data_IF_702466282320
#
_entry.id   IF_702466282320
#
_cell.length_a   1.000
_cell.length_b   1.000
_cell.length_c   1.000
_cell.angle_alpha   90.00
_cell.angle_beta   90.00
_cell.angle_gamma   90.00
#
_symmetry.space_group_name_H-M   'P 1'
#
loop_
_entity.id
_entity.type
_entity.pdbx_description
1 polymer ?
#
# COMPACT_ATOMS: atom_id res chain seq x y z
N UNK A 1 0.26 30.70 5.05
CA UNK A 1 -0.10 29.33 5.38
C UNK A 1 0.30 28.14 6.50
N UNK A 2 -0.44 28.11 7.87
CA UNK A 2 0.33 27.49 8.65
C UNK A 2 0.72 25.83 8.24
N UNK A 3 2.44 25.85 8.41
CA UNK A 3 3.12 24.73 7.78
C UNK A 3 3.13 23.95 9.28
N UNK A 4 2.53 23.25 9.75
CA UNK A 4 2.42 22.14 10.49
C UNK A 4 3.42 20.85 9.74
N UNK A 5 4.43 20.88 10.62
CA UNK A 5 5.28 19.90 10.05
C UNK A 5 4.93 18.26 9.99
N UNK A 6 5.25 17.77 9.08
CA UNK A 6 4.56 16.42 8.18
C UNK A 6 4.89 15.75 9.57
N UNK A 7 5.82 15.51 10.06
CA UNK A 7 6.59 14.35 11.46
C UNK A 7 5.11 14.90 12.49
N UNK A 8 4.62 15.80 12.36
CA UNK A 8 3.47 16.21 13.55
C UNK A 8 2.22 14.93 13.08
N UNK A 9 1.77 15.00 11.55
CA UNK A 9 0.58 14.03 10.99
C UNK A 9 0.80 12.88 11.40
N UNK A 10 -0.64 12.63 12.18
CA UNK A 10 -1.00 11.21 12.15
C UNK A 10 -1.63 10.50 11.41
N UNK A 11 -1.09 9.35 11.40
CA UNK A 11 -1.33 7.96 10.50
C UNK A 11 -2.90 7.92 9.75
N UNK A 12 -3.65 8.75 10.25
CA UNK A 12 -5.04 8.52 9.93
C UNK A 12 -5.76 10.47 9.32
N UNK A 13 -4.71 11.13 9.69
CA UNK A 13 -5.44 12.72 9.39
C UNK A 13 -5.09 12.48 7.59
N UNK A 14 -5.74 13.00 6.88
CA UNK A 14 -5.38 13.27 5.90
C UNK A 14 -5.39 14.71 5.33
N UNK A 15 -4.46 14.52 4.59
CA UNK A 15 -3.14 15.70 4.65
C UNK A 15 -4.03 16.39 3.37
N UNK A 16 -4.47 17.57 3.36
CA UNK A 16 -4.71 18.54 2.29
C UNK A 16 -3.81 18.69 1.47
N UNK A 17 -3.19 19.08 0.29
CA UNK A 17 -2.23 19.28 -0.69
C UNK A 17 -3.09 20.71 -1.23
N UNK A 18 -1.98 21.26 -2.28
CA UNK A 18 -2.85 22.76 -2.99
C UNK A 18 -3.85 21.79 -3.97
N UNK A 19 -4.08 22.74 -4.56
CA UNK A 19 -5.29 22.30 -5.86
C UNK A 19 -6.36 21.54 -5.85
N UNK A 20 -6.77 21.15 -4.83
CA UNK A 20 -8.05 20.41 -4.03
C UNK A 20 -7.56 19.12 -4.04
N UNK A 21 -6.37 18.84 -4.04
CA UNK A 21 -5.26 17.09 -3.89
C UNK A 21 -5.46 17.05 -2.56
N UNK A 22 -5.86 15.63 -1.98
CA UNK A 22 -5.80 15.37 -0.75
C UNK A 22 -5.13 13.87 -0.84
N UNK A 23 -3.67 13.66 0.47
CA UNK A 23 -3.79 12.42 0.46
C UNK A 23 -4.41 11.57 1.66
N UNK A 24 -5.50 11.11 1.31
CA UNK A 24 -6.17 10.27 2.74
C UNK A 24 -5.15 8.67 2.83
N UNK A 25 -5.06 8.70 4.20
CA UNK A 25 -4.37 7.75 4.74
C UNK A 25 -5.38 6.05 4.37
N UNK A 26 -4.52 5.57 4.02
CA UNK A 26 -4.64 3.85 4.08
C UNK A 26 -4.42 2.70 4.60
N UNK A 27 -4.45 1.96 4.88
CA UNK A 27 -4.00 0.40 5.21
C UNK A 27 -3.94 -0.47 3.69
N UNK A 28 -3.09 -0.74 3.41
CA UNK A 28 -2.54 -2.08 2.29
C UNK A 28 -2.53 -3.57 2.57
N UNK A 29 -3.48 -3.98 2.25
CA UNK A 29 -2.93 -5.75 2.56
C UNK A 29 -2.75 -6.49 1.29
N UNK A 30 -1.65 -7.24 0.94
CA UNK A 30 -1.98 -8.46 -0.32
C UNK A 30 -2.15 -9.41 0.61
N UNK A 31 -3.41 -10.48 -0.24
CA UNK A 31 -3.93 -10.98 -0.06
C UNK A 31 -3.23 -12.36 -1.18
N UNK A 32 -3.62 -13.61 -0.39
CA UNK A 32 -2.73 -14.67 -1.33
C UNK A 32 -4.03 -15.72 -1.11
N UNK A 33 -4.62 -16.45 -1.92
CA UNK A 33 -5.36 -17.41 -1.34
C UNK A 33 -4.58 -18.76 -2.29
N UNK A 34 -4.87 -19.69 -1.32
CA UNK A 34 -4.46 -21.70 -1.61
C UNK A 34 -5.68 -22.33 -1.30
N UNK A 35 -5.09 -23.32 -2.26
CA UNK A 35 -6.48 -24.42 -1.96
C UNK A 35 -5.77 -25.03 -0.47
N UNK A 36 -7.18 -24.94 0.18
CA UNK A 36 -7.00 -25.71 1.30
C UNK A 36 -7.14 -27.22 1.14
N UNK A 37 -7.72 -27.92 -0.04
CA UNK A 37 -7.85 -29.05 -0.46
C UNK A 37 -7.77 -29.50 -1.33
N UNK A 38 -6.34 -31.15 -1.98
CA UNK A 38 -5.92 -31.10 -3.56
C UNK A 38 -7.18 -30.69 -4.21
N UNK A 39 -8.31 -31.32 -4.21
CA UNK A 39 -9.72 -31.13 -5.33
C UNK A 39 -10.24 -30.02 -6.02
N UNK A 40 -8.93 -29.13 -5.56
CA UNK A 40 -9.65 -27.38 -6.44
C UNK A 40 -9.13 -27.18 -7.56
N UNK A 41 -9.95 -28.24 -8.44
CA UNK A 41 -9.74 -28.02 -10.22
C UNK A 41 -10.25 -26.74 -10.82
N UNK A 42 -11.54 -26.19 -10.17
CA UNK A 42 -12.56 -25.43 -10.37
C UNK A 42 -12.00 -23.82 -10.24
N UNK A 43 -12.43 -23.23 -11.32
CA UNK A 43 -11.72 -21.72 -11.23
C UNK A 43 -12.50 -21.50 -10.03
N UNK A 44 -11.82 -20.31 -8.94
CA UNK A 44 -12.19 -19.45 -7.90
C UNK A 44 -13.32 -18.63 -8.48
N UNK A 45 -14.69 -18.26 -7.87
CA UNK A 45 -15.27 -17.21 -8.14
C UNK A 45 -14.81 -15.64 -7.42
N UNK A 46 -14.23 -14.89 -8.47
CA UNK A 46 -13.99 -13.45 -7.34
C UNK A 46 -15.23 -12.73 -7.44
N UNK A 47 -16.35 -12.83 -7.63
CA UNK A 47 -17.19 -12.40 -6.63
C UNK A 47 -17.59 -12.80 -5.58
N UNK A 48 -17.49 -13.98 -5.47
CA UNK A 48 -18.25 -14.64 -4.22
C UNK A 48 -17.08 -14.48 -2.80
N UNK A 49 -15.55 -14.81 -3.85
CA UNK A 49 -14.62 -14.32 -2.90
C UNK A 49 -14.58 -12.70 -2.08
N UNK A 50 -14.65 -11.75 -2.55
CA UNK A 50 -14.94 -10.86 -2.44
C UNK A 50 -16.24 -10.20 -1.68
N UNK A 51 -17.64 -10.96 -2.51
CA UNK A 51 -18.43 -10.88 -0.97
C UNK A 51 -18.34 -11.33 0.12
N UNK A 52 -17.94 -12.39 0.17
CA UNK A 52 -17.40 -12.99 1.65
C UNK A 52 -16.43 -12.77 2.44
N UNK A 53 -15.73 -11.88 2.10
CA UNK A 53 -14.45 -11.16 2.26
C UNK A 53 -14.51 -10.16 2.78
N UNK A 54 -15.40 -9.14 2.50
CA UNK A 54 -16.45 -7.99 3.15
C UNK A 54 -17.03 -8.37 3.98
N UNK A 55 -18.21 -9.53 3.84
CA UNK A 55 -19.36 -9.69 4.84
C UNK A 55 -18.01 -10.36 6.29
N UNK A 56 -16.74 -11.08 5.92
CA UNK A 56 -16.05 -11.50 6.96
C UNK A 56 -15.94 -10.07 8.18
N UNK A 57 -15.10 -9.20 7.27
CA UNK A 57 -14.44 -7.80 7.55
C UNK A 57 -15.43 -7.10 8.28
N UNK A 58 -16.53 -7.35 8.03
CA UNK A 58 -17.47 -6.60 8.84
C UNK A 58 -17.87 -7.06 10.12
N UNK A 59 -18.56 -8.51 9.82
CA UNK A 59 -19.16 -9.58 11.11
C UNK A 59 -18.04 -9.35 12.18
N UNK A 60 -16.25 -10.01 11.56
CA UNK A 60 -15.57 -10.06 12.23
C UNK A 60 -14.46 -9.30 12.59
N UNK A 61 -14.12 -8.18 11.76
CA UNK A 61 -12.89 -7.09 12.27
C UNK A 61 -13.65 -5.29 12.08
N UNK A 62 -15.31 -5.78 12.29
CA UNK A 62 -15.97 -4.39 12.38
C UNK A 62 -15.73 -3.01 11.62
N UNK A 63 -14.60 -3.52 10.62
CA UNK A 63 -14.45 -2.63 9.74
C UNK A 63 -15.33 -3.05 8.06
N UNK A 64 -16.00 -1.73 7.93
CA UNK A 64 -16.58 -1.09 6.74
C UNK A 64 -15.38 -1.34 5.16
N UNK A 65 -15.62 -2.40 3.99
CA UNK A 65 -14.88 -1.94 3.01
C UNK A 65 -15.81 -1.95 1.69
N UNK A 66 -16.04 -0.93 0.96
CA UNK A 66 -16.13 -0.81 -0.09
C UNK A 66 -15.39 -2.08 -1.36
N UNK A 67 -16.42 -2.97 -2.04
CA UNK A 67 -16.21 -3.60 -3.29
C UNK A 67 -15.12 -3.01 -4.01
N UNK A 68 -15.13 -1.80 -4.58
CA UNK A 68 -14.11 -1.71 -4.86
C UNK A 68 -12.14 -1.21 -4.91
N UNK A 69 -12.28 -1.37 -3.26
CA UNK A 69 -11.06 -1.33 -2.17
C UNK A 69 -10.42 -2.84 -2.25
N UNK A 70 -11.18 -3.59 -2.72
CA UNK A 70 -11.00 -5.28 -2.44
C UNK A 70 -11.05 -5.52 -4.58
N UNK A 71 -9.65 -5.82 -4.66
CA UNK A 71 -9.52 -6.63 -5.76
C UNK A 71 -8.75 -7.82 -5.86
N UNK A 72 -8.88 -8.67 -6.42
CA UNK A 72 -8.81 -9.87 -6.65
C UNK A 72 -8.92 -10.46 -7.93
N UNK A 73 -7.37 -11.03 -8.26
CA UNK A 73 -7.27 -11.57 -9.76
C UNK A 73 -7.00 -13.23 -9.40
N UNK A 74 -7.90 -14.02 -10.15
CA UNK A 74 -7.59 -15.27 -10.47
C UNK A 74 -5.83 -15.69 -11.05
N UNK A 75 -5.06 -16.57 -11.22
CA UNK A 75 -4.33 -17.06 -11.45
C UNK A 75 -4.88 -17.77 -12.84
N UNK A 76 -3.90 -17.64 -13.76
CA UNK A 76 -4.41 -17.49 -15.13
C UNK A 76 -3.79 -18.77 -15.50
N UNK A 77 -2.74 -19.45 -15.40
CA UNK A 77 -1.88 -20.79 -15.28
C UNK A 77 -2.45 -21.98 -14.36
N UNK A 78 -3.52 -22.48 -14.38
CA UNK A 78 -4.21 -23.37 -13.98
C UNK A 78 -3.73 -24.99 -14.59
N UNK A 79 -2.76 -24.78 -15.51
CA UNK A 79 -2.65 -26.19 -16.08
C UNK A 79 -1.18 -26.74 -15.78
N UNK A 80 -0.19 -25.61 -14.97
CA UNK A 80 1.05 -25.98 -15.24
C UNK A 80 1.00 -26.17 -13.44
N UNK A 81 0.20 -26.03 -12.50
CA UNK A 81 0.43 -25.59 -11.34
C UNK A 81 0.58 -26.44 -10.34
N UNK A 82 1.14 -26.62 -9.51
CA UNK A 82 1.72 -27.29 -8.33
C UNK A 82 0.43 -27.53 -7.27
N UNK A 83 0.50 -28.31 -6.48
CA UNK A 83 -0.85 -28.96 -5.85
C UNK A 83 -1.18 -27.58 -4.54
N UNK A 84 0.22 -26.77 -4.37
CA UNK A 84 0.47 -25.91 -3.20
C UNK A 84 0.34 -24.46 -3.71
N UNK A 85 -0.01 -23.92 -5.05
CA UNK A 85 0.51 -22.67 -5.43
C UNK A 85 -1.21 -22.22 -5.65
N UNK A 86 -0.75 -20.98 -5.77
CA UNK A 86 -2.41 -19.86 -5.45
C UNK A 86 -3.18 -19.93 -6.32
N UNK A 87 -4.40 -19.41 -5.83
CA UNK A 87 -5.40 -19.99 -6.77
C UNK A 87 -5.65 -18.46 -7.47
N UNK A 88 -5.42 -17.24 -6.49
CA UNK A 88 -6.22 -15.80 -6.36
C UNK A 88 -5.07 -14.84 -5.71
N UNK A 89 -5.04 -13.71 -6.41
CA UNK A 89 -3.86 -12.90 -5.77
C UNK A 89 -4.73 -11.76 -5.33
N UNK A 90 -4.77 -10.79 -4.31
CA UNK A 90 -5.54 -9.71 -3.91
C UNK A 90 -4.78 -8.75 -3.46
N UNK A 91 -5.74 -7.83 -3.41
CA UNK A 91 -5.19 -6.62 -2.80
C UNK A 91 -6.38 -5.54 -1.87
N UNK A 92 -6.33 -5.72 -0.54
CA UNK A 92 -7.62 -5.21 0.08
C UNK A 92 -6.31 -3.48 0.23
N UNK A 93 -7.66 -2.69 0.47
CA UNK A 93 -7.35 -0.98 0.92
C UNK A 93 -8.24 -0.65 2.02
N UNK A 94 -8.02 -0.32 2.89
CA UNK A 94 -8.86 0.20 4.59
C UNK A 94 -8.68 1.62 4.23
N UNK A 95 -9.58 2.46 3.91
CA UNK A 95 -9.67 3.95 3.93
C UNK A 95 -10.18 4.65 5.07
N UNK A 96 -11.04 3.76 5.39
CA UNK A 96 -11.65 4.29 6.96
C UNK A 96 -10.81 3.76 8.37
N UNK A 97 -10.53 4.77 8.69
CA UNK A 97 -9.28 4.93 9.99
C UNK A 97 -9.96 5.66 11.68
N UNK A 98 -11.04 5.89 11.02
CA UNK A 98 -12.03 7.03 12.26
C UNK A 98 -12.25 6.41 13.73
N UNK A 99 -12.27 4.99 13.65
CA UNK A 99 -12.29 4.35 14.58
C UNK A 99 -10.58 4.01 15.38
N UNK A 100 -9.70 4.39 14.85
CA UNK A 100 -8.44 4.13 15.63
C UNK A 100 -8.17 5.83 15.80
N UNK A 101 -8.87 6.47 15.48
CA UNK A 101 -8.10 8.31 15.80
C UNK A 101 -9.33 8.76 16.92
N UNK A 102 -10.09 7.65 17.26
CA UNK A 102 -10.36 8.13 18.74
C UNK A 102 -9.66 7.96 20.07
N UNK A 103 -9.14 9.21 20.37
CA UNK A 103 -9.17 9.68 21.72
C UNK A 103 -7.71 10.46 21.62
N UNK A 104 -7.82 11.79 22.76
CA UNK A 104 -6.38 12.61 22.68
C UNK A 104 -5.85 13.82 22.32
N UNK A 105 -5.80 14.84 22.34
CA UNK A 105 -5.76 16.17 21.74
C UNK A 105 -4.64 16.99 22.28
N UNK A 106 -3.32 15.63 22.38
CA UNK A 106 -1.86 16.43 22.88
C UNK A 106 -0.70 15.63 21.93
N UNK A 107 0.62 16.19 22.18
CA UNK A 107 1.89 15.88 21.21
C UNK A 107 1.90 14.02 21.39
N UNK A 108 1.92 13.71 23.01
CA UNK A 108 2.04 12.50 23.33
C UNK A 108 0.78 11.41 22.61
N UNK A 109 -0.07 12.14 22.44
CA UNK A 109 -1.10 11.43 21.92
C UNK A 109 -1.04 10.93 20.12
N UNK A 110 -0.12 11.66 19.54
CA UNK A 110 0.40 11.21 18.70
C UNK A 110 1.03 9.59 18.54
N UNK A 111 1.83 9.69 19.18
CA UNK A 111 3.17 8.20 19.42
C UNK A 111 1.92 7.35 19.67
N UNK A 112 1.20 7.80 20.80
CA UNK A 112 0.16 6.57 21.43
C UNK A 112 -0.82 6.24 20.16
N UNK A 113 -1.20 7.60 19.44
CA UNK A 113 -2.46 6.75 18.21
C UNK A 113 -1.60 5.95 17.03
N UNK A 114 -0.38 6.72 16.85
CA UNK A 114 0.83 5.51 16.05
C UNK A 114 0.92 4.14 15.96
N UNK A 115 1.43 3.89 17.90
CA UNK A 115 1.03 2.82 18.57
C UNK A 115 -0.23 1.52 18.14
N UNK A 116 -0.89 2.81 18.60
CA UNK A 116 -2.20 2.12 18.49
C UNK A 116 -2.80 1.38 16.94
N UNK A 117 -2.14 2.32 16.27
CA UNK A 117 -2.47 2.21 14.57
C UNK A 117 -1.71 0.82 14.01
N UNK A 118 -0.77 0.64 14.74
CA UNK A 118 0.49 -0.32 14.14
C UNK A 118 -0.19 -1.60 15.07
N UNK A 119 -0.76 -1.36 15.89
CA UNK A 119 -1.16 -3.02 16.85
C UNK A 119 -2.63 -3.07 16.59
N UNK A 120 -2.95 -2.69 15.61
CA UNK A 120 -4.59 -2.88 15.16
C UNK A 120 -3.92 -3.25 13.97
N UNK A 121 -3.39 -2.79 13.03
CA UNK A 121 -2.50 -3.59 11.41
C UNK A 121 -2.56 -4.57 12.20
N UNK A 122 -1.40 -4.66 12.60
CA UNK A 122 -0.94 -6.16 13.69
C UNK A 122 -2.08 -7.22 13.72
N UNK A 123 -2.91 -6.89 14.22
CA UNK A 123 -3.98 -7.33 15.01
C UNK A 123 -4.56 -8.14 13.65
N UNK A 124 -5.45 -6.55 12.54
CA UNK A 124 -5.94 -6.85 11.48
C UNK A 124 -5.30 -8.45 10.59
N UNK A 125 -4.20 -8.20 10.16
CA UNK A 125 -2.76 -9.00 9.82
C UNK A 125 -2.97 -10.40 10.35
N UNK A 126 -2.95 -10.48 11.48
CA UNK A 126 -3.09 -11.81 12.43
C UNK A 126 -4.81 -12.49 12.27
N UNK A 127 -5.42 -12.16 12.53
CA UNK A 127 -6.73 -12.51 12.40
C UNK A 127 -7.41 -12.66 10.90
N UNK A 128 -6.61 -12.52 9.90
CA UNK A 128 -7.19 -12.41 8.67
C UNK A 128 -5.93 -13.70 7.79
N UNK A 129 -5.10 -14.15 8.64
CA UNK A 129 -4.25 -14.91 8.10
C UNK A 129 -4.01 -16.07 9.17
N UNK A 130 -4.48 -16.95 7.68
CA UNK A 130 -4.51 -18.32 8.00
C UNK A 130 -5.94 -18.95 8.08
N UNK A 131 -7.03 -17.41 8.05
CA UNK A 131 -8.52 -18.73 7.44
C UNK A 131 -8.30 -19.17 6.60
N UNK A 132 -9.48 -20.20 7.08
CA UNK A 132 -10.00 -21.28 5.92
C UNK A 132 -11.30 -20.77 5.57
N UNK A 133 -12.10 -20.27 4.35
CA UNK A 133 -13.04 -19.47 3.82
C UNK A 133 -13.47 -20.92 2.78
N UNK A 134 -14.75 -21.49 2.91
CA UNK A 134 -15.60 -21.85 2.37
C UNK A 134 -16.03 -21.59 1.32
N UNK A 135 -16.10 -21.94 0.29
CA UNK A 135 -17.20 -20.71 -1.15
C UNK A 135 -17.49 -22.69 -1.69
N UNK A 136 -18.85 -22.23 -1.92
CA UNK A 136 -19.38 -23.79 -3.06
C UNK A 136 -18.90 -24.60 -2.20
N UNK A 137 -18.33 -25.15 -1.59
CA UNK A 137 -17.96 -26.55 -0.95
C UNK A 137 -16.16 -26.54 -1.07
N UNK A 138 -15.57 -25.37 -1.92
CA UNK A 138 -14.11 -24.87 -2.20
C UNK A 138 -13.69 -24.80 -0.83
N UNK A 139 -13.00 -25.80 0.35
CA UNK A 139 -12.11 -24.81 0.90
C UNK A 139 -10.50 -24.29 0.58
N UNK A 140 -10.24 -22.67 1.14
CA UNK A 140 -9.48 -22.31 0.66
C UNK A 140 -8.74 -21.53 1.88
N UNK A 141 -7.25 -21.25 2.17
CA UNK A 141 -6.56 -20.99 3.35
C UNK A 141 -6.21 -19.64 2.64
N UNK A 142 -6.53 -18.44 3.86
CA UNK A 142 -6.46 -16.96 3.16
C UNK A 142 -4.95 -16.89 3.50
N UNK A 143 -4.42 -16.34 2.93
CA UNK A 143 -2.59 -15.80 3.58
C UNK A 143 -2.66 -13.98 3.14
N UNK A 144 -2.63 -13.15 4.44
CA UNK A 144 -2.44 -11.64 4.22
C UNK A 144 -1.02 -11.35 4.44
N UNK A 145 -0.78 -10.57 4.26
CA UNK A 145 0.75 -9.65 4.04
C UNK A 145 0.91 -8.18 4.35
N UNK A 146 1.42 -7.32 5.11
CA UNK A 146 2.03 -5.85 4.77
C UNK A 146 2.51 -5.93 3.68
N UNK A 147 2.27 -5.30 2.60
CA UNK A 147 3.29 -5.13 1.38
C UNK A 147 4.45 -4.15 2.11
N UNK A 148 5.50 -4.56 1.66
CA UNK A 148 6.98 -4.00 1.60
C UNK A 148 7.06 -2.59 1.34
N UNK A 149 6.37 -2.27 0.66
CA UNK A 149 6.01 -0.62 0.60
C UNK A 149 5.17 0.16 1.57
N UNK A 150 4.29 -0.91 2.49
CA UNK A 150 3.84 0.21 3.66
C UNK A 150 4.63 -0.78 4.85
N UNK A 151 5.66 -0.94 5.09
CA UNK A 151 6.14 -1.34 6.20
C UNK A 151 7.43 -0.45 6.14
N UNK A 152 7.03 0.65 6.90
CA UNK A 152 8.67 1.83 7.03
C UNK A 152 9.82 1.23 7.96
N UNK A 153 9.26 0.48 8.74
CA UNK A 153 10.65 0.29 9.47
C UNK A 153 11.65 -0.79 9.04
N UNK A 154 10.86 -1.96 8.37
CA UNK A 154 11.30 -2.62 7.73
C UNK A 154 12.21 -2.18 6.57
N UNK A 155 11.20 -1.18 5.63
CA UNK A 155 11.97 -0.53 4.92
C UNK A 155 13.86 0.60 5.45
N UNK A 156 12.99 1.38 6.24
CA UNK A 156 14.38 1.81 7.15
C UNK A 156 15.78 1.21 7.13
N UNK A 157 15.38 -0.03 8.01
CA UNK A 157 16.29 -0.54 8.45
C UNK A 157 17.08 -1.57 7.19
N UNK A 158 16.35 -1.85 6.26
CA UNK A 158 17.02 -2.11 4.95
C UNK A 158 18.15 -1.47 4.24
N UNK A 159 17.49 -0.16 4.23
CA UNK A 159 18.08 0.87 4.10
C UNK A 159 19.10 1.51 4.83
N UNK A 160 18.87 1.38 5.70
CA UNK A 160 20.43 1.87 6.58
C UNK A 160 21.69 0.74 6.69
N UNK A 161 21.09 -0.69 6.59
CA UNK A 161 21.86 -1.46 6.36
C UNK A 161 22.77 -1.45 5.06
N UNK A 162 21.98 -1.20 3.68
CA UNK A 162 22.93 -0.97 2.44
C UNK A 162 23.60 0.38 2.65
N UNK A 163 23.39 1.51 3.19
CA UNK A 163 24.34 2.41 3.21
C UNK A 163 25.53 2.28 4.27
N UNK A 164 25.15 1.77 5.18
CA UNK A 164 26.46 1.44 6.70
C UNK A 164 27.17 0.19 6.05
N UNK A 165 26.60 -0.64 5.30
CA UNK A 165 27.34 -1.86 4.37
C UNK A 165 28.58 -1.52 3.32
N UNK A 166 27.56 -0.49 2.77
CA UNK A 166 28.68 0.49 1.69
C UNK A 166 29.82 1.35 2.04
N UNK A 167 29.51 1.48 3.46
CA UNK A 167 30.73 2.59 3.87
C UNK A 167 32.20 1.19 3.94
N UNK A 168 31.63 0.13 4.44
CA UNK A 168 32.48 -1.12 4.86
C UNK A 168 33.75 -1.91 3.60
N UNK A 169 33.02 -1.48 2.45
CA UNK A 169 34.19 -2.13 1.25
C UNK A 169 33.53 -1.64 0.19
N UNK A 170 34.39 -1.58 -1.35
CA UNK A 170 34.61 -1.17 -2.14
C UNK A 170 33.34 -1.46 -3.14
N UNK A 171 32.87 -0.79 -3.72
CA UNK A 171 31.38 -0.59 -4.16
C UNK A 171 30.99 0.54 -5.48
N UNK A 172 31.74 -0.06 -6.78
CA UNK A 172 31.94 1.21 -7.70
C UNK A 172 30.30 1.49 -8.69
N UNK A 173 29.64 1.06 -7.53
CA UNK A 173 28.27 1.32 -8.59
C UNK A 173 27.67 2.99 -7.44
N UNK A 174 27.25 3.99 -8.73
CA UNK A 174 27.44 5.18 -8.83
C UNK A 174 26.52 5.72 -7.68
N UNK A 175 26.76 6.82 -7.33
CA UNK A 175 26.83 7.55 -5.82
C UNK A 175 25.51 8.30 -5.65
N UNK A 176 24.40 6.55 -5.73
CA UNK A 176 22.85 7.05 -5.75
C UNK A 176 23.46 7.70 -3.99
N UNK A 177 22.95 9.12 -3.74
CA UNK A 177 22.71 9.53 -2.39
C UNK A 177 21.32 9.27 -1.88
N UNK A 178 21.41 9.35 -0.46
CA UNK A 178 20.22 8.75 0.62
C UNK A 178 19.39 9.63 0.58
N UNK A 179 19.65 11.11 -0.15
CA UNK A 179 18.81 12.10 -0.75
C UNK A 179 17.77 12.35 -1.99
N UNK A 180 18.59 10.81 -2.74
CA UNK A 180 17.47 11.23 -4.62
C UNK A 180 16.19 10.17 -4.41
N UNK A 181 14.75 10.58 -5.00
CA UNK A 181 14.25 9.46 -4.81
C UNK A 181 14.16 9.72 -6.32
N UNK A 182 13.58 8.13 -6.25
CA UNK A 182 13.30 7.84 -8.03
C UNK A 182 11.70 7.11 -8.15
N UNK A 183 11.16 8.10 -8.44
CA UNK A 183 9.70 7.49 -8.70
C UNK A 183 9.48 6.95 -10.27
N UNK A 184 8.47 5.65 -10.48
CA UNK A 184 8.29 5.33 -11.79
C UNK A 184 7.13 5.07 -12.24
N UNK A 185 6.59 4.77 -13.00
CA UNK A 185 5.26 4.29 -13.27
C UNK A 185 4.04 5.24 -13.23
N UNK A 186 4.40 6.65 -12.87
CA UNK A 186 3.09 7.87 -12.72
C UNK A 186 2.80 8.12 -14.28
N UNK A 187 0.96 8.46 -13.97
CA UNK A 187 0.75 8.46 -15.14
C UNK A 187 1.39 10.53 -15.83
N UNK A 188 1.71 10.58 -16.67
CA UNK A 188 2.57 11.80 -17.05
C UNK A 188 1.73 13.19 -16.74
N UNK A 189 0.36 13.24 -17.35
CA UNK A 189 -0.66 13.96 -17.03
C UNK A 189 -1.13 14.33 -15.78
N UNK A 190 -0.57 13.72 -14.79
CA UNK A 190 -0.62 14.02 -13.25
C UNK A 190 0.18 15.17 -12.96
N UNK A 191 1.19 15.61 -13.41
CA UNK A 191 2.54 16.47 -13.63
C UNK A 191 2.14 17.58 -14.85
N UNK A 192 1.47 17.18 -15.44
CA UNK A 192 1.43 18.04 -16.97
C UNK A 192 0.58 19.21 -16.65
N UNK A 193 1.01 20.53 -17.50
CA UNK A 193 -0.03 21.65 -16.66
C UNK A 193 -1.22 21.39 -17.93
N UNK A 194 -2.38 21.66 -17.34
CA UNK A 194 -3.46 21.09 -17.68
C UNK A 194 -4.05 22.18 -18.73
N UNK A 195 -4.41 21.71 -19.60
CA UNK A 195 -4.43 21.65 -21.21
C UNK A 195 -3.47 22.76 -22.31
N UNK A 196 -2.57 22.43 -21.93
CA UNK A 196 -1.44 22.79 -22.25
C UNK A 196 -0.40 21.82 -23.12
N UNK A 197 -0.39 20.70 -22.24
CA UNK A 197 0.83 19.69 -22.28
C UNK A 197 0.32 18.55 -22.20
N UNK A 198 0.50 17.15 -22.56
CA UNK A 198 0.81 16.09 -21.78
C UNK A 198 1.76 15.59 -21.55
N UNK A 199 3.18 16.38 -22.00
CA UNK A 199 4.72 16.58 -21.01
C UNK A 199 4.06 16.88 -19.75
N UNK A 200 5.15 15.87 -18.63
CA UNK A 200 5.12 16.62 -17.15
C UNK A 200 5.60 17.95 -17.51
N UNK A 201 5.19 18.86 -16.53
CA UNK A 201 5.97 20.27 -16.30
C UNK A 201 6.83 20.13 -15.28
N UNK A 202 8.05 20.40 -15.23
CA UNK A 202 9.18 20.49 -13.85
C UNK A 202 8.49 21.42 -12.81
N UNK A 203 7.75 22.67 -13.36
CA UNK A 203 7.23 23.84 -11.99
C UNK A 203 5.90 22.93 -11.62
N UNK A 204 4.90 22.07 -12.13
CA UNK A 204 4.03 21.45 -11.57
C UNK A 204 4.25 20.60 -10.52
N UNK A 205 5.27 19.75 -10.68
CA UNK A 205 6.52 18.56 -9.96
C UNK A 205 6.39 19.16 -9.01
N UNK A 206 7.62 20.01 -9.02
CA UNK A 206 8.29 20.65 -8.40
C UNK A 206 7.32 21.68 -7.21
N UNK A 207 5.91 22.11 -7.64
CA UNK A 207 5.05 22.72 -6.96
C UNK A 207 4.74 21.21 -5.88
N UNK A 208 4.11 20.51 -6.44
CA UNK A 208 3.21 18.90 -6.10
C UNK A 208 4.19 18.33 -4.77
N UNK A 209 5.73 18.16 -4.88
CA UNK A 209 6.81 17.55 -4.16
C UNK A 209 7.43 19.20 -3.36
N UNK A 210 7.00 20.16 -3.57
CA UNK A 210 7.41 21.26 -2.63
C UNK A 210 6.60 21.12 -1.29
N UNK A 211 5.58 20.36 -0.97
CA UNK A 211 4.79 20.55 -0.08
C UNK A 211 4.81 19.95 1.00
N UNK A 212 6.20 18.81 0.52
CA UNK A 212 6.74 17.24 1.39
C UNK A 212 8.06 18.02 1.77
N UNK A 213 8.47 18.57 1.40
CA UNK A 213 9.79 19.63 1.97
C UNK A 213 10.93 20.25 1.01
N UNK A 214 11.84 20.22 1.18
CA UNK A 214 12.68 21.47 0.35
C UNK A 214 13.57 20.22 -1.04
N UNK A 215 12.97 20.32 -2.13
CA UNK A 215 14.18 19.71 -3.34
C UNK A 215 14.96 20.62 -3.77
N UNK A 216 16.19 19.78 -3.75
CA UNK A 216 17.63 20.47 -4.17
C UNK A 216 17.31 20.32 -5.76
N UNK A 217 16.80 19.64 -6.28
CA UNK A 217 16.91 19.12 -7.55
C UNK A 217 15.66 18.07 -8.35
N UNK A 218 15.15 18.18 -9.46
CA UNK A 218 13.95 17.41 -9.87
C UNK A 218 14.76 17.08 -11.27
N UNK A 219 14.58 15.69 -11.68
CA UNK A 219 14.81 15.11 -12.71
C UNK A 219 13.84 14.35 -13.25
N UNK A 220 12.82 14.38 -14.52
CA UNK A 220 12.11 14.12 -15.32
C UNK A 220 12.85 12.99 -16.76
N UNK A 221 12.38 12.00 -16.48
CA UNK A 221 12.57 11.16 -17.82
C UNK A 221 10.58 10.18 -18.34
N UNK A 222 10.61 10.66 -20.09
CA UNK A 222 9.41 10.28 -20.23
C UNK A 222 9.54 9.08 -20.83
N UNK A 223 9.45 7.44 -20.80
CA UNK A 223 9.26 6.49 -21.40
C UNK A 223 7.91 5.79 -21.78
N UNK A 224 8.15 5.78 -22.88
CA UNK A 224 7.06 5.44 -23.82
C UNK A 224 6.79 4.18 -23.27
N UNK A 225 5.39 3.36 -22.62
CA UNK A 225 5.15 2.37 -22.52
C UNK A 225 4.51 1.57 -23.80
N UNK A 226 4.72 1.21 -24.86
CA UNK A 226 3.94 0.74 -25.56
C UNK A 226 3.61 -0.51 -24.83
N UNK A 227 2.36 -0.61 -24.64
CA UNK A 227 1.06 -2.21 -24.12
C UNK A 227 0.53 -2.69 -25.64
#
# INVERSE_FOLDING_TARGET
>A
MSIRPLDSLPPTETLEVENGLSLVPRVRLDLTLFPASPSVTKPIDEWKVKRTLIDFLKSSVAVAVPEDDLRIKRVKDLKNRRRDDPLARGTLFVRDLGFVAKNDGGEDASKVLEEKFFDWRRYLVEKMDGIELNIEGLKFRLSVAVPASDDFDAMKKVWEEFFVSRNRGYSRIGRQEPDTIVIRGVPSRWFAEPRVSSKPSMLVTHTIFSTFGRIRHVFMSMSFIFL
#
